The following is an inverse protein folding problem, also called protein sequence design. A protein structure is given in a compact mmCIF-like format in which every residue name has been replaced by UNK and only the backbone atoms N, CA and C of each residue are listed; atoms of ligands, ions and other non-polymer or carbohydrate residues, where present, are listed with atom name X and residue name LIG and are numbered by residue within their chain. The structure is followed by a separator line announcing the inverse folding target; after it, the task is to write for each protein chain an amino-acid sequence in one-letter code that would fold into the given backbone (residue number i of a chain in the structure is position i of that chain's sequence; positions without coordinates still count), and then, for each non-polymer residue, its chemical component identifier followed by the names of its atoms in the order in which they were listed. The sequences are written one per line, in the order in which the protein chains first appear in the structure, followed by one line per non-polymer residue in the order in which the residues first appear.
data_IF_630151366038
#
_entry.id   IF_630151366038
#
_cell.length_a   1.000
_cell.length_b   1.000
_cell.length_c   1.000
_cell.angle_alpha   90.00
_cell.angle_beta   90.00
_cell.angle_gamma   90.00
#
_symmetry.space_group_name_H-M   'P 1'
#
loop_
_entity.id
_entity.type
_entity.pdbx_description
1 polymer ?
#
# COMPACT_ATOMS: atom_id res chain seq x y z
N UNK A 1 -3.00 31.08 1.46
CA UNK A 1 -3.59 29.99 1.63
C UNK A 1 -2.15 29.32 2.19
N UNK A 2 -2.02 28.60 3.00
CA UNK A 2 -1.16 27.42 3.37
C UNK A 2 -1.34 26.28 2.05
N UNK A 3 0.43 25.81 1.69
CA UNK A 3 0.42 25.09 0.45
C UNK A 3 0.15 23.56 0.68
N UNK A 4 -0.81 22.72 -0.19
CA UNK A 4 -0.99 21.79 -0.29
C UNK A 4 0.12 20.88 -0.18
N UNK A 5 -0.44 19.87 0.51
CA UNK A 5 1.07 18.59 0.75
C UNK A 5 0.87 17.87 -0.51
N UNK A 6 1.92 18.21 -0.91
CA UNK A 6 2.06 17.07 -2.00
C UNK A 6 2.20 15.82 -1.76
N UNK A 7 1.17 14.63 -2.57
CA UNK A 7 0.82 13.33 -1.77
C UNK A 7 0.96 12.12 -2.96
N UNK A 8 2.26 11.47 -2.83
CA UNK A 8 1.87 10.63 -3.51
C UNK A 8 1.58 8.94 -2.99
N UNK A 9 0.28 8.63 -3.57
CA UNK A 9 0.07 7.24 -3.43
C UNK A 9 -0.13 6.06 -4.35
N UNK A 10 0.50 5.10 -3.82
CA UNK A 10 0.92 3.74 -4.25
C UNK A 10 0.04 2.54 -4.07
N UNK A 11 -0.47 2.05 -5.00
CA UNK A 11 -1.70 1.04 -4.68
C UNK A 11 -0.91 -0.41 -4.56
N UNK A 12 -2.44 -1.32 -4.07
CA UNK A 12 -2.07 -2.70 -3.66
C UNK A 12 -1.99 -3.22 -5.03
N UNK A 13 -1.13 -4.65 -4.43
CA UNK A 13 -1.62 -5.53 -6.27
C UNK A 13 -3.29 -5.30 -6.26
N UNK A 14 -3.10 -5.43 -7.98
CA UNK A 14 -4.35 -5.02 -8.68
C UNK A 14 -5.29 -4.23 -8.39
N UNK A 15 -4.54 -2.98 -7.42
CA UNK A 15 -5.51 -1.58 -6.86
C UNK A 15 -5.01 -0.94 -8.14
N UNK A 16 -5.90 0.18 -8.49
CA UNK A 16 -6.19 1.38 -9.24
C UNK A 16 -6.30 2.56 -8.29
N UNK A 17 -6.79 4.22 -8.37
CA UNK A 17 -7.14 5.20 -7.78
C UNK A 17 -8.48 4.94 -6.85
N UNK A 18 -9.18 4.05 -7.20
CA UNK A 18 -10.62 3.97 -6.67
C UNK A 18 -10.01 3.38 -5.07
N UNK A 19 -8.91 2.74 -4.98
CA UNK A 19 -8.08 2.18 -3.56
C UNK A 19 -8.65 3.56 -2.51
N UNK A 20 -7.99 4.45 -3.00
CA UNK A 20 -7.97 5.87 -2.28
C UNK A 20 -8.90 7.02 -2.26
N UNK A 21 -10.22 6.77 -3.61
CA UNK A 21 -11.28 7.47 -3.83
C UNK A 21 -11.76 8.56 -2.67
N UNK A 22 -12.07 7.33 -1.03
CA UNK A 22 -12.43 8.60 -0.31
C UNK A 22 -11.42 9.33 0.37
N UNK A 23 -10.26 9.27 0.45
CA UNK A 23 -9.30 9.70 1.24
C UNK A 23 -8.74 10.79 -0.08
N UNK A 24 -8.49 10.73 -1.46
CA UNK A 24 -8.36 12.15 -1.98
C UNK A 24 -9.45 12.96 -2.13
N UNK A 25 -10.95 12.69 -2.36
CA UNK A 25 -11.99 13.39 -1.97
C UNK A 25 -11.86 14.41 -0.22
N UNK A 26 -11.45 13.21 0.59
CA UNK A 26 -12.03 14.32 2.07
C UNK A 26 -10.49 14.68 1.95
N UNK A 27 -9.32 14.67 2.02
CA UNK A 27 -8.23 15.44 1.75
C UNK A 27 -7.37 16.42 0.25
N UNK A 28 -8.30 16.85 -0.21
CA UNK A 28 -8.48 17.82 -0.99
C UNK A 28 -8.23 19.36 -0.88
N UNK A 29 -8.47 19.61 0.01
CA UNK A 29 -8.05 20.92 1.15
C UNK A 29 -6.48 21.10 1.73
N UNK A 30 -6.15 19.89 2.04
CA UNK A 30 -4.95 19.52 2.77
C UNK A 30 -3.97 19.11 2.15
N UNK A 31 -4.29 18.68 0.83
CA UNK A 31 -3.23 17.66 0.34
C UNK A 31 -3.66 17.54 -1.28
N UNK A 32 -2.27 17.64 -1.98
CA UNK A 32 -2.13 17.46 -3.60
C UNK A 32 -2.10 16.11 -3.93
N UNK A 33 -3.00 14.88 -3.90
CA UNK A 33 -3.31 13.25 -4.05
C UNK A 33 -2.72 13.84 -5.48
N UNK A 34 -1.68 12.40 -5.72
CA UNK A 34 -1.60 12.07 -6.78
C UNK A 34 -1.29 10.17 -6.92
N UNK A 35 -1.91 9.53 -7.59
CA UNK A 35 -1.75 8.17 -7.22
C UNK A 35 -1.12 7.88 -8.62
N UNK A 36 0.08 6.85 -8.05
CA UNK A 36 0.79 6.09 -9.30
C UNK A 36 0.78 5.04 -9.37
N UNK A 37 0.31 4.37 -10.54
CA UNK A 37 -0.27 2.74 -10.80
C UNK A 37 1.04 2.51 -11.37
N UNK A 38 1.87 1.35 -11.33
CA UNK A 38 2.79 0.78 -11.92
C UNK A 38 2.50 -0.68 -11.80
N UNK A 39 3.19 -1.16 -13.18
CA UNK A 39 3.18 -2.69 -14.01
C UNK A 39 3.98 -3.44 -14.10
N UNK A 40 5.15 -2.99 -13.92
CA UNK A 40 6.92 -3.75 -14.35
C UNK A 40 6.87 -4.64 -13.39
N UNK A 41 8.11 -5.54 -13.82
CA UNK A 41 8.03 -6.96 -12.96
C UNK A 41 9.19 -6.95 -12.00
N UNK A 42 9.39 -5.18 -11.59
CA UNK A 42 10.63 -4.81 -10.76
C UNK A 42 10.00 -4.09 -9.79
N UNK A 43 10.34 -3.98 -8.31
CA UNK A 43 9.73 -2.81 -7.71
C UNK A 43 11.14 -1.70 -8.33
N UNK A 44 12.46 -1.99 -8.11
CA UNK A 44 13.60 -0.80 -8.82
C UNK A 44 12.92 -0.04 -9.86
N UNK A 45 12.29 -0.44 -11.21
CA UNK A 45 11.92 -0.01 -12.60
C UNK A 45 11.18 0.83 -11.87
N UNK A 46 9.93 0.10 -11.04
CA UNK A 46 8.30 1.02 -10.89
C UNK A 46 9.03 1.84 -9.99
N UNK A 47 10.02 1.84 -9.32
CA UNK A 47 10.08 3.54 -8.43
C UNK A 47 10.67 4.19 -9.00
N UNK A 48 11.74 4.19 -10.18
CA UNK A 48 12.28 4.96 -11.34
C UNK A 48 10.69 5.76 -11.96
N UNK A 49 9.80 4.99 -12.58
CA UNK A 49 8.74 5.19 -13.13
C UNK A 49 8.05 6.67 -12.04
N UNK A 50 8.09 6.07 -10.87
CA UNK A 50 7.19 6.74 -9.89
C UNK A 50 8.01 7.75 -9.15
N UNK A 51 9.53 7.93 -9.53
CA UNK A 51 9.99 9.22 -9.38
C UNK A 51 10.21 10.39 -10.55
N UNK A 52 10.14 9.77 -11.70
CA UNK A 52 10.38 10.27 -12.67
C UNK A 52 8.76 11.08 -12.53
N UNK A 53 7.51 10.49 -12.37
CA UNK A 53 5.93 11.45 -12.45
C UNK A 53 6.09 12.46 -10.89
N UNK A 54 6.52 11.79 -9.85
CA UNK A 54 6.50 12.83 -8.65
C UNK A 54 6.86 14.35 -8.21
N UNK A 55 6.57 15.12 -7.64
CA UNK A 55 7.27 16.00 -7.40
C UNK A 55 8.41 16.13 -6.95
N UNK A 56 9.60 17.22 -6.51
CA UNK A 56 10.43 17.16 -6.05
C UNK A 56 10.66 16.34 -5.03
N UNK A 57 9.87 17.34 -4.19
CA UNK A 57 9.58 16.53 -2.66
C UNK A 57 8.07 16.21 -2.43
N UNK A 58 7.83 15.06 -1.48
CA UNK A 58 6.59 14.76 -1.40
C UNK A 58 6.35 13.75 -0.12
N UNK A 59 4.69 13.73 0.14
CA UNK A 59 4.81 12.62 1.31
C UNK A 59 4.28 11.44 0.76
N UNK A 60 4.64 10.12 1.38
CA UNK A 60 4.34 8.95 0.29
C UNK A 60 3.52 8.38 1.24
N UNK A 61 2.76 7.36 0.48
CA UNK A 61 1.91 6.47 0.77
C UNK A 61 1.45 5.52 -0.06
N UNK A 62 1.89 3.79 0.94
CA UNK A 62 1.87 2.95 0.24
C UNK A 62 1.14 1.60 0.63
N UNK A 63 -0.09 1.04 0.15
CA UNK A 63 -0.83 0.13 0.21
C UNK A 63 0.11 -1.44 0.04
N UNK A 64 0.02 -2.48 0.71
CA UNK A 64 0.53 -3.70 0.49
C UNK A 64 1.95 -3.79 -0.99
N UNK A 65 1.92 -3.98 -1.85
CA UNK A 65 2.50 -3.85 -2.61
C UNK A 65 2.90 -2.68 -2.73
N UNK A 66 2.37 -1.55 -2.97
CA UNK A 66 2.06 -0.54 -3.55
C UNK A 66 3.05 0.12 -2.08
N UNK A 67 3.15 -0.42 -0.88
CA UNK A 67 3.88 -0.20 0.38
C UNK A 67 5.43 -0.79 0.29
N UNK A 68 5.73 -2.28 -0.34
CA UNK A 68 6.95 -2.92 -0.67
C UNK A 68 7.64 -1.84 -1.53
N UNK A 69 7.22 -1.07 -2.78
CA UNK A 69 7.63 0.00 -3.71
C UNK A 69 7.79 1.20 -3.01
N UNK A 70 6.85 1.50 -1.97
CA UNK A 70 7.26 3.29 -1.22
C UNK A 70 8.46 2.66 -0.41
N UNK A 71 8.86 1.79 -0.25
CA UNK A 71 9.98 1.21 0.65
C UNK A 71 11.32 0.96 -0.35
N UNK A 72 10.98 0.76 -1.17
CA UNK A 72 12.00 0.90 -2.33
C UNK A 72 12.44 1.89 -2.74
N UNK A 73 11.38 3.46 -3.15
CA UNK A 73 11.59 4.59 -3.01
C UNK A 73 12.72 5.03 -1.95
N UNK A 74 11.88 4.79 -0.46
CA UNK A 74 12.63 5.33 0.45
C UNK A 74 14.48 4.77 1.11
N UNK A 75 14.29 3.72 0.07
CA UNK A 75 15.93 2.95 -0.14
C UNK A 75 16.85 3.80 -1.20
N UNK A 76 16.12 4.28 -1.95
CA UNK A 76 16.94 4.40 -3.42
C UNK A 76 16.95 6.55 -3.67
N UNK A 77 15.92 7.16 -2.74
CA UNK A 77 16.03 8.30 -2.97
C UNK A 77 15.27 8.66 -1.48
N UNK A 78 15.81 9.16 -0.14
CA UNK A 78 14.85 9.50 0.90
C UNK A 78 14.95 10.41 1.24
N UNK A 79 15.70 11.47 0.30
CA UNK A 79 15.68 12.50 0.50
C UNK A 79 14.35 13.76 -0.06
N UNK A 80 13.41 13.23 -0.88
CA UNK A 80 12.50 13.18 -1.63
C UNK A 80 11.57 13.29 -0.69
N UNK A 81 11.33 11.92 -0.05
CA UNK A 81 10.17 11.83 0.95
C UNK A 81 10.05 12.96 2.22
N UNK A 82 9.46 13.69 2.49
CA UNK A 82 8.93 14.27 3.35
C UNK A 82 8.40 14.11 4.59
N UNK A 83 7.64 12.75 4.47
CA UNK A 83 6.62 12.01 5.31
C UNK A 83 6.52 10.67 4.56
N UNK A 84 6.52 9.56 5.69
CA UNK A 84 5.90 8.28 5.66
C UNK A 84 4.66 7.52 6.09
N UNK A 85 3.97 7.17 5.00
CA UNK A 85 2.77 6.43 5.18
C UNK A 85 2.80 4.79 4.78
N UNK A 86 2.71 3.98 5.77
CA UNK A 86 2.54 2.07 5.37
C UNK A 86 1.29 1.57 5.59
N UNK A 87 0.77 0.58 4.89
CA UNK A 87 -0.04 0.03 5.18
C UNK A 87 -0.23 -1.35 4.65
N UNK A 88 -0.22 -2.21 5.24
CA UNK A 88 -0.13 -3.70 5.05
C UNK A 88 0.88 -4.42 4.46
N UNK A 89 2.13 -4.08 4.47
CA UNK A 89 3.38 -4.09 4.30
C UNK A 89 4.34 -4.61 4.98
N UNK A 90 4.81 -5.95 3.82
CA UNK A 90 6.32 -6.61 4.52
C UNK A 90 7.78 -6.31 4.13
N UNK A 91 8.48 -5.67 4.94
CA UNK A 91 9.86 -5.15 4.49
C UNK A 91 10.40 -6.28 4.30
N UNK A 92 10.57 -7.26 4.66
CA UNK A 92 11.37 -8.52 4.48
C UNK A 92 11.12 -8.94 2.91
N UNK A 93 12.04 -9.46 2.52
CA UNK A 93 11.95 -10.20 1.14
C UNK A 93 10.84 -11.23 1.45
N UNK A 94 10.67 -11.94 0.07
CA UNK A 94 9.16 -12.47 -0.17
C UNK A 94 9.23 -13.75 1.04
N UNK A 95 8.32 -13.95 2.06
CA UNK A 95 8.72 -15.54 2.85
C UNK A 95 8.65 -16.60 1.94
N UNK A 96 7.32 -16.69 1.33
CA UNK A 96 6.75 -17.94 0.75
C UNK A 96 6.75 -17.52 -1.08
N UNK A 97 8.13 -18.31 -1.78
CA UNK A 97 8.27 -17.47 -3.23
C UNK A 97 7.78 -18.76 -3.83
N UNK A 98 7.95 -19.65 -3.48
CA UNK A 98 7.08 -20.66 -4.23
C UNK A 98 5.60 -20.68 -4.25
N UNK A 99 4.72 -20.32 -2.71
CA UNK A 99 3.52 -20.31 -3.40
C UNK A 99 3.20 -19.24 -4.18
N UNK A 100 3.93 -18.10 -4.29
CA UNK A 100 3.53 -17.04 -4.71
C UNK A 100 3.54 -17.50 -6.00
N UNK A 101 4.89 -18.11 -6.67
CA UNK A 101 5.08 -18.44 -7.81
C UNK A 101 3.95 -19.71 -8.47
N UNK A 102 3.30 -20.25 -7.61
CA UNK A 102 1.92 -21.16 -7.88
C UNK A 102 1.00 -20.69 -8.32
N UNK A 103 0.18 -19.16 -7.65
CA UNK A 103 -0.19 -18.47 -8.21
C UNK A 103 0.02 -17.83 -9.69
N UNK A 104 0.96 -17.44 -10.10
CA UNK A 104 1.21 -16.67 -10.87
C UNK A 104 0.85 -17.72 -12.46
N UNK A 105 1.14 -19.15 -12.05
CA UNK A 105 0.72 -20.73 -13.12
C UNK A 105 -0.18 -20.14 -13.15
N UNK A 106 -1.15 -20.36 -12.00
CA UNK A 106 -2.33 -20.74 -12.00
C UNK A 106 -2.54 -19.79 -12.60
N UNK A 107 -2.92 -18.68 -12.86
CA UNK A 107 -3.03 -17.26 -13.44
C UNK A 107 -3.06 -17.42 -15.37
N UNK A 108 -1.44 -18.08 -15.63
CA UNK A 108 -1.04 -18.24 -16.30
C UNK A 108 -2.04 -19.27 -17.45
N UNK A 109 -2.38 -20.28 -16.23
CA UNK A 109 -3.08 -21.37 -16.91
C UNK A 109 -4.82 -20.71 -17.20
N UNK A 110 -5.07 -19.66 -16.84
CA UNK A 110 -6.60 -18.86 -16.96
C UNK A 110 -7.28 -18.67 -15.99
N UNK A 111 -7.01 -18.97 -14.72
CA UNK A 111 -7.83 -19.46 -13.67
C UNK A 111 -7.47 -17.66 -13.11
N UNK A 112 -7.49 -16.54 -13.29
CA UNK A 112 -7.24 -15.02 -12.96
C UNK A 112 -8.21 -15.06 -11.81
N UNK A 113 -10.08 -15.02 -12.33
CA UNK A 113 -10.97 -14.89 -11.40
C UNK A 113 -11.05 -15.58 -10.28
N UNK A 114 -10.68 -16.35 -10.46
CA UNK A 114 -10.64 -17.91 -9.50
C UNK A 114 -9.65 -16.90 -8.24
N UNK A 115 -8.17 -16.85 -8.34
CA UNK A 115 -7.25 -16.22 -8.06
C UNK A 115 -7.87 -14.40 -7.36
N UNK A 116 -8.54 -14.01 -8.11
CA UNK A 116 -8.63 -12.58 -7.91
C UNK A 116 -10.00 -13.02 -6.67
N UNK A 117 -10.70 -13.73 -6.42
CA UNK A 117 -11.52 -14.28 -5.02
C UNK A 117 -10.91 -14.67 -4.35
N UNK A 118 -9.73 -15.57 -4.32
CA UNK A 118 -9.72 -16.24 -3.15
C UNK A 118 -8.53 -14.91 -2.42
N UNK A 119 -7.84 -14.23 -3.21
CA UNK A 119 -7.19 -13.03 -2.78
C UNK A 119 -8.25 -11.88 -2.16
N UNK A 120 -9.30 -11.80 -2.63
CA UNK A 120 -10.28 -10.61 -2.16
C UNK A 120 -10.84 -11.70 -0.45
N UNK A 121 -10.92 -12.50 -0.77
CA UNK A 121 -11.63 -13.41 1.01
C UNK A 121 -10.15 -13.34 1.76
N UNK A 122 -9.29 -13.08 1.71
CA UNK A 122 -8.17 -12.73 2.50
C UNK A 122 -7.80 -11.55 2.68
N UNK A 123 -7.71 -11.08 1.56
CA UNK A 123 -8.06 -9.32 2.07
C UNK A 123 -8.58 -8.25 2.68
N UNK A 124 -10.29 -8.74 2.78
CA UNK A 124 -10.99 -8.17 3.24
C UNK A 124 -11.91 -8.78 4.45
N UNK A 125 -12.27 -8.00 5.98
CA UNK A 125 -12.53 -8.44 6.83
C UNK A 125 -14.41 -8.38 6.35
N UNK A 126 -15.14 -9.74 6.00
CA UNK A 126 -15.87 -9.69 5.72
C UNK A 126 -16.90 -9.49 6.79
N UNK A 127 -16.95 -9.75 7.99
CA UNK A 127 -17.71 -8.92 8.64
C UNK A 127 -17.42 -7.43 9.38
N UNK A 128 -16.50 -7.57 8.64
CA UNK A 128 -16.65 -5.99 9.01
C UNK A 128 -17.57 -4.46 8.28
N UNK A 129 -17.85 -3.44 8.82
CA UNK A 129 -19.10 -2.62 8.10
C UNK A 129 -19.19 -2.18 7.08
N UNK A 130 -18.20 -2.56 5.72
CA UNK A 130 -18.22 -2.53 4.35
C UNK A 130 -17.62 -3.71 4.12
N UNK A 131 -17.13 -4.35 4.32
CA UNK A 131 -16.95 -5.96 3.98
C UNK A 131 -17.37 -6.32 2.14
N UNK A 132 -18.64 -6.68 2.01
CA UNK A 132 -19.01 -7.26 0.87
C UNK A 132 -18.94 -5.72 -0.33
N UNK A 133 -18.99 -4.52 0.37
CA UNK A 133 -18.41 -3.62 -0.70
C UNK A 133 -17.33 -3.18 -1.02
N UNK A 134 -16.41 -3.43 0.20
CA UNK A 134 -15.04 -3.33 -0.25
C UNK A 134 -14.34 -4.25 -1.56
N UNK A 135 -14.84 -5.78 -0.93
CA UNK A 135 -14.66 -6.69 -1.90
C UNK A 135 -14.98 -6.66 -2.76
N UNK A 136 -16.60 -6.00 -3.16
CA UNK A 136 -17.04 -5.82 -4.45
C UNK A 136 -15.89 -4.99 -5.65
N UNK A 137 -15.79 -3.26 -4.70
CA UNK A 137 -14.54 -2.89 -5.11
C UNK A 137 -13.65 -3.39 -5.59
N UNK A 138 -12.57 -4.00 -4.78
CA UNK A 138 -11.36 -5.14 -5.05
C UNK A 138 -11.40 -5.91 -6.06
N UNK A 139 -12.54 -6.70 -5.94
CA UNK A 139 -12.77 -7.31 -7.21
C UNK A 139 -12.40 -6.37 -8.65
N UNK A 140 -13.42 -5.16 -8.96
CA UNK A 140 -13.56 -4.67 -10.00
C UNK A 140 -12.24 -4.18 -10.18
N UNK A 141 -11.42 -3.51 -9.30
CA UNK A 141 -10.50 -2.45 -9.38
C UNK A 141 -9.41 -4.04 -10.60
N UNK A 142 -9.19 -5.36 -9.27
CA UNK A 142 -8.62 -6.46 -10.20
C UNK A 142 -8.74 -6.60 -11.67
N UNK A 143 -9.92 -7.29 -11.74
CA UNK A 143 -10.42 -7.32 -13.10
C UNK A 143 -10.12 -6.38 -14.04
N UNK A 144 -9.81 -5.54 -14.05
CA UNK A 144 -9.84 -4.17 -14.55
C UNK A 144 -8.26 -3.78 -15.39
N UNK A 145 -7.80 -4.35 -14.13
CA UNK A 145 -5.82 -4.19 -14.70
C UNK A 145 -5.25 -5.71 -15.01
N UNK A 146 -6.61 -6.51 -14.84
CA UNK A 146 -6.55 -7.96 -15.96
C UNK A 146 -4.68 -8.86 -15.55
N UNK A 147 -4.89 -10.15 -15.75
CA UNK A 147 -3.96 -11.04 -15.74
C UNK A 147 -2.27 -10.35 -16.16
N UNK A 148 -1.96 -9.79 -16.84
CA UNK A 148 -0.71 -9.33 -17.25
C UNK A 148 -0.28 -8.60 -16.75
N UNK A 149 -1.16 -7.51 -15.74
CA UNK A 149 -0.81 -6.84 -14.79
C UNK A 149 -0.34 -7.36 -13.32
N UNK A 150 -1.39 -8.27 -13.00
CA UNK A 150 -1.37 -8.99 -12.17
C UNK A 150 0.24 -10.24 -12.10
N UNK A 151 0.46 -10.61 -13.27
CA UNK A 151 1.59 -10.98 -13.46
C UNK A 151 3.05 -10.86 -13.37
N UNK A 152 3.24 -9.51 -13.98
CA UNK A 152 4.12 -8.50 -14.00
C UNK A 152 4.25 -7.83 -11.93
N UNK A 153 3.67 -7.29 -11.65
CA UNK A 153 3.33 -6.71 -10.01
C UNK A 153 3.52 -8.05 -9.26
N UNK A 154 3.02 -8.91 -9.41
CA UNK A 154 3.66 -10.56 -8.53
C UNK A 154 4.85 -10.64 -8.80
N UNK A 155 5.80 -10.47 -10.07
CA UNK A 155 6.82 -10.74 -10.04
C UNK A 155 7.75 -9.89 -9.40
N UNK A 156 7.53 -8.26 -9.44
CA UNK A 156 7.89 -7.10 -8.76
C UNK A 156 7.68 -7.42 -7.00
N UNK A 157 7.11 -8.20 -6.39
CA UNK A 157 7.02 -8.49 -4.93
C UNK A 157 7.60 -9.59 -5.05
N UNK A 158 7.67 -11.01 -5.13
CA UNK A 158 8.14 -12.17 -5.12
C UNK A 158 9.59 -11.80 -5.02
N UNK A 159 10.26 -10.92 -6.21
CA UNK A 159 11.76 -11.03 -6.30
C UNK A 159 11.93 -9.35 -5.10
N UNK A 160 11.23 -9.32 -4.38
CA UNK A 160 12.25 -7.99 -3.46
C UNK A 160 12.54 -8.03 -2.56
N UNK A 161 13.77 -6.64 -2.46
CA UNK A 161 14.66 -6.92 -1.54
C UNK A 161 14.21 -7.12 -0.05
N UNK A 162 15.20 -7.14 1.13
CA UNK A 162 14.79 -6.70 2.10
C UNK A 162 15.30 -5.44 2.46
N UNK A 163 13.93 -4.65 2.78
CA UNK A 163 14.06 -3.56 3.31
C UNK A 163 13.85 -2.83 4.39
N UNK A 164 13.82 -3.96 5.21
CA UNK A 164 13.88 -3.74 7.10
C UNK A 164 14.96 -2.84 7.23
N UNK A 165 16.26 -2.63 6.93
CA UNK A 165 16.89 -1.43 7.61
C UNK A 165 16.79 -0.08 6.89
N UNK A 166 15.76 0.60 5.72
CA UNK A 166 15.17 1.62 6.35
C UNK A 166 14.59 2.10 7.21
N UNK A 167 13.84 1.34 8.09
CA UNK A 167 13.37 2.11 9.83
C UNK A 167 14.49 2.46 10.51
N UNK A 168 15.84 2.02 10.52
CA UNK A 168 16.56 2.63 10.68
C UNK A 168 17.07 3.77 10.79
N UNK A 169 16.92 4.41 9.52
CA UNK A 169 17.41 5.39 8.82
C UNK A 169 15.88 6.94 8.69
N UNK A 170 15.24 5.87 8.81
CA UNK A 170 13.86 6.72 8.59
C UNK A 170 13.46 7.89 9.50
N UNK A 171 13.62 9.05 9.44
CA UNK A 171 13.71 10.60 9.83
C UNK A 171 12.78 11.38 9.43
N UNK A 172 11.37 10.84 8.84
CA UNK A 172 10.02 11.69 8.55
C UNK A 172 9.03 11.49 9.56
N UNK A 173 8.17 12.17 9.32
CA UNK A 173 6.79 11.83 10.14
C UNK A 173 6.33 10.70 9.65
N UNK A 174 5.68 9.21 10.60
CA UNK A 174 5.83 8.21 9.55
C UNK A 174 4.60 7.69 10.47
N UNK A 175 3.01 7.31 9.63
CA UNK A 175 2.27 6.67 10.13
C UNK A 175 2.36 5.63 9.76
N UNK A 176 1.97 4.26 10.78
CA UNK A 176 1.39 2.48 10.02
C UNK A 176 0.13 2.64 10.29
N UNK A 177 -0.72 2.60 9.54
CA UNK A 177 -1.95 2.20 9.25
C UNK A 177 -2.53 0.84 8.92
N UNK A 178 -3.07 0.29 9.68
CA UNK A 178 -3.29 -1.32 9.93
C UNK A 178 -4.53 -1.95 10.06
N UNK A 179 -5.19 -3.01 9.35
CA UNK A 179 -6.29 -3.49 9.88
C UNK A 179 -6.62 -4.29 10.93
N UNK A 180 -6.71 -4.72 11.68
CA UNK A 180 -6.68 -5.67 13.18
C UNK A 180 -6.81 -6.76 12.72
N UNK A 181 -7.73 -7.43 11.53
CA UNK A 181 -7.82 -8.49 10.72
C UNK A 181 -7.09 -8.74 9.45
N UNK A 182 -6.06 -8.17 8.99
CA UNK A 182 -5.19 -8.18 8.19
C UNK A 182 -4.00 -9.46 8.10
N UNK A 183 -4.61 -10.82 7.03
CA UNK A 183 -4.36 -11.51 7.14
C UNK A 183 -3.15 -11.98 6.58
N UNK A 184 -2.39 -10.90 5.87
CA UNK A 184 -1.07 -10.96 5.17
C UNK A 184 -0.08 -10.50 5.77
N UNK A 185 -0.21 -9.23 6.49
CA UNK A 185 0.83 -8.56 7.41
C UNK A 185 0.11 -8.30 8.64
N UNK A 186 0.39 -9.27 9.49
CA UNK A 186 -0.67 -9.08 11.19
C UNK A 186 0.02 -7.64 11.83
N UNK A 187 -1.04 -6.70 12.75
CA UNK A 187 -0.68 -5.56 13.42
C UNK A 187 0.56 -5.38 13.88
N UNK A 188 1.11 -6.40 14.55
CA UNK A 188 2.27 -6.57 15.62
C UNK A 188 3.14 -6.20 14.47
N UNK A 189 3.70 -6.54 13.33
CA UNK A 189 4.40 -5.72 12.27
C UNK A 189 4.63 -4.76 12.33
N UNK A 190 3.25 -3.92 12.59
CA UNK A 190 3.07 -2.50 12.36
C UNK A 190 4.01 -1.69 13.96
N UNK A 191 3.63 -2.48 14.49
CA UNK A 191 4.12 -2.39 16.26
C UNK A 191 5.86 -2.41 15.97
N UNK A 192 6.47 -3.58 15.22
CA UNK A 192 7.82 -3.61 15.45
C UNK A 192 8.40 -2.86 14.48
N UNK A 193 7.86 -2.45 13.30
CA UNK A 193 8.52 -1.66 12.21
C UNK A 193 8.26 -0.27 13.18
N UNK A 194 7.51 0.38 13.81
CA UNK A 194 7.07 1.85 14.62
C UNK A 194 8.82 1.86 15.36
N UNK A 195 9.15 0.43 16.24
CA UNK A 195 9.75 0.73 17.24
C UNK A 195 11.23 0.85 16.86
N UNK A 196 11.64 0.95 15.27
CA UNK A 196 12.58 1.61 14.48
C UNK A 196 12.79 2.84 14.75
N UNK A 197 11.52 3.85 14.42
CA UNK A 197 11.16 4.96 13.97
C UNK A 197 10.93 6.06 15.24
N UNK A 198 11.93 6.95 15.69
CA UNK A 198 11.49 7.62 16.42
C UNK A 198 10.10 8.42 16.23
N UNK A 199 8.91 8.71 17.06
CA UNK A 199 7.85 9.68 17.14
C UNK A 199 7.09 9.08 15.70
N UNK A 200 7.14 7.83 15.21
CA UNK A 200 6.21 6.99 14.18
C UNK A 200 5.06 6.72 15.28
N UNK A 201 4.06 6.85 13.84
CA UNK A 201 2.26 6.73 14.58
C UNK A 201 1.82 5.67 14.37
N UNK A 202 1.19 4.35 15.35
CA UNK A 202 0.60 3.10 14.67
C UNK A 202 -0.63 3.42 15.12
N UNK A 203 -1.55 3.16 13.78
CA UNK A 203 -3.02 3.43 14.23
C UNK A 203 -3.68 1.70 13.82
N UNK A 204 -4.41 1.23 14.50
CA UNK A 204 -4.90 -0.19 14.07
C UNK A 204 -6.20 0.07 14.34
N UNK A 205 -6.88 -0.25 12.94
CA UNK A 205 -8.45 0.08 12.54
C UNK A 205 -9.18 -1.16 12.85
N UNK A 206 -9.88 -0.87 13.53
CA UNK A 206 -10.76 -2.21 14.33
C UNK A 206 -12.04 -2.53 13.30
N UNK A 207 -11.86 -4.08 13.01
CA UNK A 207 -13.04 -4.79 12.05
C UNK A 207 -12.86 -4.56 10.88
N UNK A 208 -11.70 -4.68 10.81
CA UNK A 208 -10.91 -4.00 9.40
C UNK A 208 -10.07 -5.14 8.61
N UNK A 209 -9.50 -6.01 7.38
CA UNK A 209 -8.79 -6.51 6.97
C UNK A 209 -7.71 -5.67 6.68
N UNK A 210 -7.03 -6.26 5.54
CA UNK A 210 -6.14 -5.96 5.01
C UNK A 210 -5.80 -4.12 4.59
N UNK A 211 -7.01 -3.75 3.47
CA UNK A 211 -7.50 -2.62 2.95
C UNK A 211 -8.05 -1.28 3.74
N UNK A 212 -7.66 -1.07 5.22
CA UNK A 212 -8.35 0.00 5.51
C UNK A 212 -8.79 1.40 5.12
N UNK A 213 -8.52 1.81 4.09
CA UNK A 213 -8.89 3.01 3.01
C UNK A 213 -9.90 2.66 2.44
N UNK A 214 -10.32 1.08 2.35
CA UNK A 214 -11.66 0.90 1.45
C UNK A 214 -12.07 0.56 2.84
N UNK A 215 -12.30 -0.45 3.51
CA UNK A 215 -12.90 -1.17 4.28
C UNK A 215 -13.41 -0.03 5.43
N UNK A 216 -12.69 0.81 6.09
CA UNK A 216 -12.76 1.79 6.93
C UNK A 216 -12.45 3.33 6.40
N UNK A 217 -12.78 3.37 5.48
CA UNK A 217 -12.39 4.94 5.17
C UNK A 217 -12.66 6.36 5.76
N UNK A 218 -13.65 6.54 7.12
CA UNK A 218 -13.77 7.54 7.62
C UNK A 218 -12.55 7.51 9.01
N UNK A 219 -12.36 6.50 9.46
CA UNK A 219 -11.04 6.11 10.55
C UNK A 219 -9.44 5.79 9.52
N UNK A 220 -9.10 5.58 8.60
CA UNK A 220 -8.10 5.53 7.62
C UNK A 220 -8.07 7.45 7.29
N UNK A 221 -8.91 7.96 6.72
CA UNK A 221 -8.86 9.66 6.47
C UNK A 221 -8.69 10.28 7.74
N UNK A 222 -9.11 9.72 8.83
CA UNK A 222 -9.01 10.54 10.08
C UNK A 222 -7.13 10.33 10.27
N UNK A 223 -7.06 9.11 10.29
CA UNK A 223 -5.34 8.82 10.67
C UNK A 223 -4.76 9.55 9.66
N UNK A 224 -4.69 9.70 8.58
CA UNK A 224 -3.93 10.17 7.47
C UNK A 224 -4.17 12.06 7.65
N UNK A 225 -5.21 12.27 7.84
CA UNK A 225 -5.04 13.98 8.10
C UNK A 225 -4.47 14.40 9.23
N UNK A 226 -4.50 13.74 10.17
CA UNK A 226 -3.95 14.09 11.41
C UNK A 226 -2.30 13.50 11.19
N UNK A 227 -1.53 12.67 10.54
CA UNK A 227 -0.39 12.53 9.92
C UNK A 227 0.20 13.52 9.12
N UNK A 228 -0.97 14.04 8.21
CA UNK A 228 -0.52 15.20 7.29
C UNK A 228 0.01 16.15 8.31
N UNK A 229 -0.61 16.42 9.28
CA UNK A 229 -0.94 17.56 10.02
C UNK A 229 0.37 18.01 10.83
N UNK A 230 1.35 16.69 10.77
CA UNK A 230 2.74 17.43 11.55
C UNK A 230 3.48 16.91 10.14
N UNK A 231 3.33 17.88 9.22
CA UNK A 231 4.23 17.62 7.98
C UNK A 231 4.88 19.44 7.65
#
# INVERSE_FOLDING_TARGET
MASRVPLVLLPALLCDAELYRAQTDALAEVADCRIIVTSESSLARSAEVVLSQAPSRFALGGTSAGGNLALEILATAPERVIGFWLTGSNAPAHADVAGARRLSERVRAGDFERVVEELGDRCIHMAGPRGPAARATLRAMALRAGPDVFLRQSEAVITRADRTAVFKTLNVPTLFLWGRHDQFAPPERAHAYAAGVPGARVVVVEDCGHLPTLEQPAAATSAIREWLARL
#
